data_IF_376765036271
#
_entry.id   IF_376765036271
#
_cell.length_a   1.000
_cell.length_b   1.000
_cell.length_c   1.000
_cell.angle_alpha   90.00
_cell.angle_beta   90.00
_cell.angle_gamma   90.00
#
_symmetry.space_group_name_H-M   'P 1'
#
loop_
_entity.id
_entity.type
_entity.pdbx_description
1 polymer ?
#
# COMPACT_ATOMS: atom_id res chain seq x y z
N UNK A 1 12.70 -12.41 -23.45
CA UNK A 1 11.64 -13.52 -22.17
C UNK A 1 11.58 -12.40 -21.33
N UNK A 2 10.14 -12.00 -21.03
CA UNK A 2 10.50 -11.02 -19.22
C UNK A 2 10.88 -12.57 -17.95
N UNK A 3 11.27 -11.65 -17.23
CA UNK A 3 11.89 -12.35 -16.14
C UNK A 3 10.74 -13.34 -15.02
N UNK A 4 10.17 -14.34 -15.37
CA UNK A 4 9.28 -14.99 -14.83
C UNK A 4 9.56 -15.56 -13.36
N UNK A 5 11.10 -15.98 -13.50
CA UNK A 5 11.53 -16.29 -12.05
C UNK A 5 11.61 -14.87 -10.57
N UNK A 6 12.28 -13.64 -11.16
CA UNK A 6 12.19 -12.81 -10.41
C UNK A 6 10.80 -12.39 -9.95
N UNK A 7 9.58 -12.19 -10.88
CA UNK A 7 8.17 -12.14 -10.22
C UNK A 7 7.63 -13.28 -9.42
N UNK A 8 7.94 -14.66 -9.41
CA UNK A 8 7.80 -15.69 -8.28
C UNK A 8 8.27 -15.51 -6.86
N UNK A 9 9.77 -15.12 -6.95
CA UNK A 9 10.15 -14.90 -5.74
C UNK A 9 9.73 -13.56 -5.11
N UNK A 10 9.22 -12.56 -5.65
CA UNK A 10 9.16 -11.47 -4.74
C UNK A 10 7.42 -11.63 -3.94
N UNK A 11 6.71 -12.29 -5.13
CA UNK A 11 5.13 -12.78 -4.66
C UNK A 11 5.42 -13.65 -3.69
N UNK A 12 6.14 -14.68 -3.81
CA UNK A 12 6.19 -15.26 -2.25
C UNK A 12 6.86 -14.44 -1.16
N UNK A 13 7.70 -13.45 -1.10
CA UNK A 13 8.50 -12.55 0.11
C UNK A 13 7.17 -11.72 0.64
N UNK A 14 6.66 -11.67 -0.45
CA UNK A 14 5.26 -10.18 -0.24
C UNK A 14 4.54 -11.13 0.61
N UNK A 15 4.34 -12.33 0.49
CA UNK A 15 3.33 -13.30 1.12
C UNK A 15 4.08 -13.47 2.63
N UNK A 16 4.99 -14.24 2.31
CA UNK A 16 5.77 -14.35 4.12
C UNK A 16 5.69 -13.41 4.99
N UNK A 17 6.12 -11.99 4.28
CA UNK A 17 6.23 -10.58 5.06
C UNK A 17 4.55 -10.61 5.80
N UNK A 18 3.60 -10.33 4.97
CA UNK A 18 2.35 -10.32 5.26
C UNK A 18 1.92 -11.40 6.17
N UNK A 19 2.39 -12.47 6.15
CA UNK A 19 2.41 -13.77 7.42
C UNK A 19 2.53 -13.40 8.16
N UNK A 20 4.03 -13.13 8.35
CA UNK A 20 4.58 -13.04 9.78
C UNK A 20 4.28 -11.60 10.59
N UNK A 21 3.76 -10.68 10.01
CA UNK A 21 3.45 -9.44 10.40
C UNK A 21 1.96 -9.70 10.65
N UNK A 22 1.09 -10.29 9.66
CA UNK A 22 -0.18 -10.42 10.67
C UNK A 22 -0.30 -11.27 12.04
N UNK A 23 0.49 -12.44 11.85
CA UNK A 23 1.02 -13.21 13.24
C UNK A 23 1.37 -12.41 14.96
N UNK A 24 2.29 -11.34 14.48
CA UNK A 24 3.05 -10.45 15.42
C UNK A 24 1.84 -9.64 15.45
N UNK A 25 1.18 -9.31 14.97
CA UNK A 25 -0.04 -8.36 14.86
C UNK A 25 -1.01 -8.89 15.94
N UNK A 26 -1.47 -10.27 15.51
CA UNK A 26 -2.55 -11.29 16.40
C UNK A 26 -1.69 -11.31 18.33
N UNK A 27 -0.87 -11.46 17.81
CA UNK A 27 -0.31 -11.56 19.47
C UNK A 27 -0.16 -10.88 20.18
N UNK A 28 0.51 -9.27 19.61
CA UNK A 28 0.40 -7.81 20.12
C UNK A 28 -1.00 -7.21 20.63
N UNK A 29 -2.02 -7.76 19.53
CA UNK A 29 -3.61 -7.64 20.02
C UNK A 29 -3.97 -8.01 21.10
N UNK A 30 -3.56 -9.53 21.00
CA UNK A 30 -3.48 -10.29 22.35
C UNK A 30 -3.63 -9.85 23.62
N UNK A 31 -2.26 -9.08 23.77
CA UNK A 31 -1.24 -9.13 24.90
C UNK A 31 -2.27 -7.97 25.56
N UNK A 32 -2.61 -7.19 24.16
CA UNK A 32 -3.10 -5.81 24.38
C UNK A 32 -4.56 -5.93 25.61
N UNK A 33 -5.27 -7.14 24.44
CA UNK A 33 -6.60 -7.01 25.41
C UNK A 33 -6.62 -8.16 26.93
N UNK A 34 -5.60 -8.83 27.16
CA UNK A 34 -5.51 -9.31 28.60
C UNK A 34 -5.23 -8.18 29.13
N UNK A 35 -3.84 -7.36 29.07
CA UNK A 35 -3.79 -6.04 29.76
C UNK A 35 -5.25 -5.22 30.01
N UNK A 36 -6.20 -5.15 29.18
CA UNK A 36 -7.19 -4.22 29.05
C UNK A 36 -8.19 -5.29 30.29
N UNK A 37 -8.03 -6.56 29.59
CA UNK A 37 -9.28 -7.40 31.13
C UNK A 37 -8.29 -7.27 32.72
N UNK A 38 -6.91 -7.38 32.68
CA UNK A 38 -6.71 -7.40 33.80
C UNK A 38 -6.15 -6.03 34.80
N UNK A 39 -6.15 -4.98 33.82
CA UNK A 39 -5.60 -3.67 34.60
C UNK A 39 -7.17 -2.49 34.60
N UNK A 40 -7.97 -2.76 33.60
CA UNK A 40 -9.07 -2.03 33.27
C UNK A 40 -10.60 -2.60 33.68
N UNK A 41 -11.56 -1.40 34.27
CA UNK A 41 -12.84 -2.13 34.13
C UNK A 41 -13.61 -2.47 33.03
N UNK A 42 -13.59 -3.51 32.45
CA UNK A 42 -14.52 -3.74 31.41
C UNK A 42 -15.98 -3.94 31.44
N UNK A 43 -16.85 -2.93 31.72
CA UNK A 43 -17.83 -2.33 31.85
C UNK A 43 -18.64 -2.04 30.30
N UNK A 44 -17.85 -1.66 29.37
CA UNK A 44 -18.17 -1.41 28.26
C UNK A 44 -19.33 -0.50 27.33
N UNK A 45 -18.82 0.18 28.59
CA UNK A 45 -19.93 1.68 28.46
C UNK A 45 -19.26 2.78 27.29
N UNK A 46 -18.01 2.59 27.25
CA UNK A 46 -17.72 3.66 26.13
C UNK A 46 -17.27 2.69 24.43
N UNK A 47 -17.35 3.40 24.00
CA UNK A 47 -17.03 3.03 22.03
C UNK A 47 -16.34 2.49 22.05
N UNK A 48 -14.86 3.07 22.67
CA UNK A 48 -13.33 2.25 22.64
C UNK A 48 -13.58 1.02 22.92
N UNK A 49 -14.23 0.27 23.78
CA UNK A 49 -14.51 -1.44 24.96
C UNK A 49 -15.41 -2.09 23.83
N UNK A 50 -16.02 -1.26 23.22
CA UNK A 50 -17.63 -2.14 22.19
C UNK A 50 -16.65 -2.33 20.72
N UNK A 51 -15.96 -1.74 20.39
CA UNK A 51 -15.53 -1.34 18.70
C UNK A 51 -14.35 -2.27 19.29
N UNK A 52 -13.47 -2.36 20.22
CA UNK A 52 -12.45 -3.09 20.61
C UNK A 52 -12.72 -4.40 21.04
N UNK A 53 -13.37 -5.26 21.03
CA UNK A 53 -14.44 -6.49 21.18
C UNK A 53 -14.83 -6.69 19.91
N UNK A 54 -15.14 -5.87 19.10
CA UNK A 54 -15.97 -6.63 17.80
C UNK A 54 -14.42 -6.42 16.84
N UNK A 55 -13.85 -5.40 16.92
CA UNK A 55 -12.64 -5.53 15.66
C UNK A 55 -11.14 -6.87 16.74
N UNK A 56 -11.32 -7.21 18.03
CA UNK A 56 -10.72 -8.45 18.36
C UNK A 56 -11.06 -9.54 17.90
N UNK A 57 -12.82 -9.82 18.12
CA UNK A 57 -13.37 -10.93 17.25
C UNK A 57 -13.26 -11.04 15.68
N UNK A 58 -13.40 -10.15 14.67
CA UNK A 58 -13.01 -9.88 13.59
C UNK A 58 -11.41 -10.34 13.63
N UNK A 59 -10.87 -9.49 14.17
CA UNK A 59 -9.47 -9.56 13.66
C UNK A 59 -9.18 -11.54 14.11
N UNK A 60 -9.45 -12.59 14.87
CA UNK A 60 -9.76 -13.94 15.04
C UNK A 60 -9.77 -14.68 14.09
N UNK A 61 -11.21 -13.98 13.34
CA UNK A 61 -12.27 -14.44 12.12
C UNK A 61 -11.36 -14.30 11.23
N UNK A 62 -10.31 -13.02 11.16
CA UNK A 62 -9.41 -13.14 9.94
C UNK A 62 -8.24 -13.83 9.92
N UNK A 63 -8.16 -13.86 10.83
CA UNK A 63 -6.38 -14.81 11.31
C UNK A 63 -6.85 -16.11 11.09
N UNK A 64 -7.92 -16.46 11.33
CA UNK A 64 -8.16 -18.63 10.82
C UNK A 64 -8.83 -18.62 9.48
N UNK A 65 -9.37 -17.45 8.60
CA UNK A 65 -9.52 -17.30 7.07
C UNK A 65 -8.41 -17.38 6.82
N UNK A 66 -7.21 -16.88 6.94
CA UNK A 66 -5.54 -16.56 6.69
C UNK A 66 -5.05 -18.26 6.88
N UNK A 67 -5.10 -19.39 8.24
CA UNK A 67 -4.84 -19.95 8.42
C UNK A 67 -5.86 -21.66 7.19
N UNK A 68 -7.30 -21.28 7.28
CA UNK A 68 -7.58 -22.14 6.31
C UNK A 68 -7.67 -21.82 4.85
N UNK A 69 -6.56 -21.16 4.42
CA UNK A 69 -7.22 -21.02 2.90
C UNK A 69 -6.59 -21.89 1.78
N UNK A 70 -7.73 -21.75 1.21
CA UNK A 70 -7.45 -22.93 0.00
C UNK A 70 -6.62 -23.15 -0.77
N UNK A 71 -6.44 -24.78 -1.43
CA UNK A 71 -5.51 -24.54 -2.56
C UNK A 71 -5.63 -23.52 -3.63
N UNK A 72 -4.23 -23.33 -4.33
CA UNK A 72 -4.49 -22.69 -5.65
C UNK A 72 -5.29 -23.83 -6.20
N UNK A 73 -6.10 -22.95 -7.22
CA UNK A 73 -6.98 -23.80 -8.45
C UNK A 73 -7.96 -24.25 -7.77
N UNK A 74 -8.72 -23.99 -6.87
CA UNK A 74 -10.00 -24.73 -6.07
C UNK A 74 -11.13 -23.92 -6.26
N UNK A 75 -12.23 -24.46 -6.81
CA UNK A 75 -13.56 -23.62 -6.50
C UNK A 75 -13.78 -22.97 -5.67
N UNK A 76 -13.11 -22.94 -4.73
CA UNK A 76 -13.45 -22.10 -3.33
C UNK A 76 -12.54 -20.83 -2.93
N UNK A 77 -11.53 -20.68 -4.16
CA UNK A 77 -10.51 -19.91 -3.99
C UNK A 77 -10.98 -18.37 -3.62
N UNK A 78 -11.55 -18.10 -4.87
CA UNK A 78 -12.13 -17.04 -5.06
C UNK A 78 -12.90 -16.02 -4.27
N UNK A 79 -14.06 -16.85 -3.88
CA UNK A 79 -14.65 -16.58 -2.78
C UNK A 79 -14.15 -15.94 -1.66
N UNK A 80 -13.18 -17.92 -1.48
CA UNK A 80 -12.17 -17.37 0.20
C UNK A 80 -11.49 -15.83 -0.32
N UNK A 81 -10.94 -15.66 -1.40
CA UNK A 81 -10.02 -14.31 -1.22
C UNK A 81 -10.41 -13.33 -1.15
N UNK A 82 -12.05 -13.07 -1.79
CA UNK A 82 -12.96 -11.81 -1.54
C UNK A 82 -13.41 -11.62 0.01
N UNK A 83 -13.44 -12.50 0.33
CA UNK A 83 -14.00 -12.80 1.47
C UNK A 83 -12.93 -12.03 2.71
N UNK A 84 -11.86 -12.69 3.07
CA UNK A 84 -10.74 -12.37 3.42
C UNK A 84 -10.07 -10.84 3.16
N UNK A 85 -10.41 -10.99 2.01
CA UNK A 85 -9.95 -9.34 1.64
C UNK A 85 -10.86 -8.53 2.13
N UNK A 86 -11.91 -8.09 1.98
CA UNK A 86 -12.98 -7.25 2.64
C UNK A 86 -13.50 -7.26 4.33
N UNK A 87 -13.05 -8.83 4.75
CA UNK A 87 -12.64 -8.85 6.39
C UNK A 87 -11.53 -8.25 6.84
N UNK A 88 -10.37 -8.31 6.11
CA UNK A 88 -9.37 -7.98 6.08
C UNK A 88 -9.10 -6.11 6.23
N UNK A 89 -10.31 -5.17 4.97
CA UNK A 89 -10.06 -4.06 5.08
C UNK A 89 -11.01 -3.88 6.30
N UNK A 90 -11.79 -4.81 6.61
CA UNK A 90 -12.47 -4.25 8.02
C UNK A 90 -12.19 -4.31 9.00
N UNK A 91 -10.83 -5.61 9.22
CA UNK A 91 -10.09 -5.12 10.48
C UNK A 91 -9.35 -4.06 10.32
N UNK A 92 -8.68 -4.04 9.32
CA UNK A 92 -7.98 -2.45 9.29
C UNK A 92 -8.60 -1.28 9.92
N UNK A 93 -9.69 -1.03 9.18
CA UNK A 93 -10.47 0.22 9.46
C UNK A 93 -11.15 0.37 11.03
N UNK A 94 -11.53 -0.81 11.38
CA UNK A 94 -11.92 -0.61 13.15
C UNK A 94 -10.80 -0.53 13.91
N UNK A 95 -9.37 -0.93 13.45
CA UNK A 95 -8.51 -0.97 14.25
C UNK A 95 -7.87 0.56 14.38
N UNK A 96 -7.92 0.69 12.95
CA UNK A 96 -7.61 2.54 13.14
C UNK A 96 -8.68 3.88 14.17
N UNK A 97 -9.83 2.82 13.93
CA UNK A 97 -11.26 3.54 14.97
C UNK A 97 -10.92 3.51 16.03
N UNK A 98 -10.41 2.48 16.81
CA UNK A 98 -10.08 1.87 18.04
C UNK A 98 -9.22 2.48 18.68
N UNK A 99 -7.75 2.82 17.71
CA UNK A 99 -6.79 3.38 18.79
C UNK A 99 -7.67 5.42 18.50
N UNK A 100 -8.22 5.63 17.68
CA UNK A 100 -8.36 6.75 18.02
C UNK A 100 -9.42 7.54 18.98
N UNK A 101 -10.33 6.40 19.48
CA UNK A 101 -11.65 6.55 20.27
C UNK A 101 -10.57 5.67 21.53
N UNK A 102 -9.75 5.20 21.34
CA UNK A 102 -8.98 4.50 22.90
C UNK A 102 -8.09 6.19 23.29
N UNK A 103 -7.67 6.83 22.57
CA UNK A 103 -6.72 7.72 22.99
C UNK A 103 -8.04 8.92 23.09
N UNK A 104 -8.82 8.94 22.75
CA UNK A 104 -10.00 9.87 23.50
C UNK A 104 -10.35 9.49 24.63
N UNK A 105 -10.33 8.46 25.27
CA UNK A 105 -11.26 7.70 26.30
C UNK A 105 -9.61 8.31 26.81
N UNK A 106 -8.36 7.72 27.06
CA UNK A 106 -7.22 8.09 27.65
C UNK A 106 -7.33 9.48 28.21
N UNK A 107 -7.58 10.31 27.05
CA UNK A 107 -8.09 11.83 27.24
C UNK A 107 -8.76 12.30 28.53
N UNK A 108 -9.98 11.44 28.39
CA UNK A 108 -10.94 11.63 29.07
C UNK A 108 -10.69 11.01 30.77
N UNK A 109 -10.23 9.57 30.60
CA UNK A 109 -9.55 9.44 32.17
C UNK A 109 -8.46 9.86 32.78
N UNK A 110 -7.53 10.40 31.99
CA UNK A 110 -6.07 10.73 32.91
C UNK A 110 -5.88 12.46 32.64
N UNK A 111 -6.60 12.96 32.11
CA UNK A 111 -6.75 14.15 31.42
C UNK A 111 -5.43 14.73 31.02
N UNK A 112 -4.71 14.00 30.49
CA UNK A 112 -3.27 14.21 29.46
C UNK A 112 -3.47 14.17 28.22
N UNK A 113 -3.06 14.86 27.59
CA UNK A 113 -2.70 15.69 26.29
C UNK A 113 -2.17 14.30 25.29
N UNK A 114 -3.19 14.13 24.46
CA UNK A 114 -2.94 12.58 23.42
C UNK A 114 -2.57 13.64 22.24
N UNK A 115 -2.29 14.70 21.77
CA UNK A 115 -2.35 15.35 20.65
C UNK A 115 -1.27 14.80 19.55
N UNK A 116 0.45 14.63 20.91
CA UNK A 116 1.45 13.96 20.23
C UNK A 116 1.22 12.39 19.83
N UNK A 117 0.35 11.41 20.21
CA UNK A 117 0.03 10.18 19.99
C UNK A 117 -0.76 10.36 18.71
N UNK A 118 -1.98 11.12 18.83
CA UNK A 118 -2.81 11.58 17.55
C UNK A 118 -1.86 11.96 16.27
N UNK A 119 -1.07 12.86 16.23
CA UNK A 119 -0.24 13.46 15.31
C UNK A 119 0.69 12.41 14.45
N UNK A 120 1.42 11.59 15.78
CA UNK A 120 2.01 10.56 15.09
C UNK A 120 1.09 8.88 14.09
N UNK A 121 0.04 8.94 14.95
CA UNK A 121 -0.48 7.98 14.14
C UNK A 121 -1.25 8.00 13.01
N UNK A 122 -1.54 9.90 12.94
CA UNK A 122 -2.38 10.19 11.57
C UNK A 122 -1.39 10.01 10.25
N UNK A 123 -0.23 10.67 10.97
CA UNK A 123 1.64 10.30 9.93
C UNK A 123 1.24 8.81 9.75
N UNK A 124 1.50 8.34 10.00
CA UNK A 124 1.69 6.59 10.14
C UNK A 124 0.82 6.12 9.04
N UNK A 125 -0.50 6.72 9.58
CA UNK A 125 -2.04 5.86 8.62
C UNK A 125 -1.62 6.65 7.14
N UNK A 126 -1.45 8.16 7.08
CA UNK A 126 -0.81 8.87 5.94
C UNK A 126 -0.02 8.26 5.21
N UNK A 127 1.16 8.01 6.06
CA UNK A 127 2.20 7.46 5.20
C UNK A 127 2.14 5.95 4.32
N UNK A 128 0.79 5.03 5.50
CA UNK A 128 0.83 3.68 4.13
C UNK A 128 0.17 3.92 3.59
N UNK A 129 -1.19 4.87 3.64
CA UNK A 129 -2.19 5.40 2.39
C UNK A 129 -1.23 5.91 1.32
N UNK A 130 -0.55 6.65 1.62
CA UNK A 130 0.63 7.32 0.32
C UNK A 130 1.43 5.98 -0.06
N UNK A 131 1.81 4.79 0.17
CA UNK A 131 2.62 3.82 0.02
C UNK A 131 1.69 2.78 -0.94
N UNK A 132 0.33 2.60 -0.32
CA UNK A 132 -0.33 1.64 -0.98
C UNK A 132 -0.51 2.81 -2.02
N UNK A 133 -1.49 4.02 -2.50
CA UNK A 133 -1.61 4.40 -4.23
C UNK A 133 -0.15 4.29 -4.39
N UNK A 134 1.06 4.20 -4.27
CA UNK A 134 2.06 4.81 -5.22
C UNK A 134 2.55 2.91 -5.41
N UNK A 135 2.14 1.79 -4.48
CA UNK A 135 2.49 0.76 -5.17
C UNK A 135 1.48 0.19 -5.95
N UNK A 136 0.02 0.78 -6.12
CA UNK A 136 -0.87 0.44 -6.88
C UNK A 136 0.04 0.63 -7.90
N UNK A 137 0.30 2.13 -8.28
CA UNK A 137 0.74 3.09 -9.94
C UNK A 137 1.50 2.90 -10.38
N UNK A 138 2.73 2.00 -9.48
CA UNK A 138 3.74 1.85 -9.89
C UNK A 138 4.16 1.76 -11.23
N UNK A 139 3.40 0.30 -11.76
CA UNK A 139 3.32 0.41 -13.17
C UNK A 139 2.79 1.06 -14.17
N UNK A 140 1.99 1.74 -14.00
CA UNK A 140 2.04 2.96 -14.64
C UNK A 140 2.79 3.90 -14.60
N UNK A 141 3.64 4.50 -13.32
CA UNK A 141 4.67 5.31 -13.15
C UNK A 141 5.99 4.92 -14.27
N UNK A 142 6.41 3.70 -13.87
CA UNK A 142 7.18 3.20 -14.50
C UNK A 142 7.30 3.53 -16.35
N UNK A 143 5.98 2.82 -16.56
CA UNK A 143 5.57 3.11 -17.77
C UNK A 143 5.66 4.71 -18.53
N UNK A 144 5.36 5.34 -17.70
CA UNK A 144 5.64 7.09 -18.65
C UNK A 144 7.16 7.15 -18.44
N UNK A 145 7.46 6.59 -17.38
CA UNK A 145 9.17 6.69 -17.63
C UNK A 145 10.05 6.47 -18.70
N UNK A 146 9.62 5.29 -18.91
CA UNK A 146 10.16 4.61 -20.07
C UNK A 146 10.01 4.98 -21.34
N UNK A 147 8.26 5.69 -21.76
CA UNK A 147 7.85 6.80 -23.03
C UNK A 147 8.41 8.19 -23.01
N UNK A 148 9.02 8.49 -21.61
CA UNK A 148 9.65 9.67 -22.03
C UNK A 148 11.49 10.00 -22.21
N UNK A 149 11.96 8.66 -21.93
CA UNK A 149 13.16 8.46 -22.36
C UNK A 149 13.84 7.90 -23.70
N UNK A 150 12.72 7.73 -24.31
CA UNK A 150 12.63 7.18 -25.79
C UNK A 150 11.62 8.34 -26.58
N UNK A 151 11.67 9.48 -26.21
CA UNK A 151 11.45 10.51 -27.43
C UNK A 151 12.76 10.85 -28.13
N UNK A 152 13.31 10.91 -29.25
CA UNK A 152 13.83 11.63 -30.17
C UNK A 152 13.87 13.01 -29.48
N UNK A 153 14.99 13.24 -29.36
CA UNK A 153 15.89 14.91 -28.95
C UNK A 153 15.66 15.28 -30.49
N UNK A 154 14.19 15.54 -30.83
CA UNK A 154 14.35 16.29 -32.09
C UNK A 154 15.43 17.21 -32.07
N UNK A 155 16.83 17.38 -33.35
CA UNK A 155 17.24 18.75 -33.37
C UNK A 155 16.64 19.96 -33.79
N UNK A 156 17.04 21.30 -32.84
CA UNK A 156 16.73 22.18 -32.77
C UNK A 156 17.64 22.84 -34.22
N UNK A 157 17.09 22.56 -35.38
CA UNK A 157 17.76 23.85 -36.67
C UNK A 157 18.35 25.16 -36.29
N UNK A 158 19.39 25.42 -36.82
CA UNK A 158 19.61 27.33 -37.10
C UNK A 158 20.65 27.18 -36.14
N UNK A 159 21.03 28.31 -36.59
CA UNK A 159 21.76 29.18 -37.27
C UNK A 159 23.14 29.57 -36.94
N UNK A 160 23.86 29.79 -38.09
CA UNK A 160 25.28 30.63 -38.11
C UNK A 160 26.74 30.45 -38.44
N UNK A 161 27.28 30.47 -39.39
CA UNK A 161 28.42 30.57 -39.65
C UNK A 161 28.94 29.58 -40.86
N UNK A 162 29.76 30.40 -41.79
CA UNK A 162 30.28 31.21 -42.80
C UNK A 162 30.27 31.13 -44.03
N UNK A 163 30.34 32.28 -44.94
CA UNK A 163 30.14 32.49 -46.35
C UNK A 163 31.67 32.32 -46.96
N UNK A 164 32.28 32.15 -48.08
CA UNK A 164 31.59 32.41 -49.80
C UNK A 164 32.50 31.67 -50.75
N UNK A 165 31.85 31.37 -51.92
CA UNK A 165 32.36 31.75 -53.16
C UNK A 165 33.36 30.00 -53.90
N UNK A 166 32.95 30.05 -54.93
CA UNK A 166 33.47 29.76 -56.18
C UNK A 166 32.83 29.12 -57.53
N UNK A 167 32.69 29.99 -58.74
CA UNK A 167 31.69 29.84 -59.85
C UNK A 167 32.11 28.43 -60.34
N UNK A 168 31.47 27.73 -61.12
CA UNK A 168 31.11 27.54 -62.60
C UNK A 168 30.83 26.50 -63.92
N UNK A 169 30.09 26.89 -64.35
CA UNK A 169 29.83 25.99 -65.55
C UNK A 169 28.51 24.77 -65.50
N UNK A 170 27.24 25.16 -65.43
CA UNK A 170 26.48 25.48 -66.80
C UNK A 170 26.78 23.62 -67.88
N UNK A 171 25.49 23.87 -68.21
CA UNK A 171 25.09 23.30 -69.51
C UNK A 171 24.23 21.65 -69.13
N UNK A 172 23.43 21.11 -70.02
CA UNK A 172 22.77 19.88 -70.60
C UNK A 172 21.92 19.25 -69.54
N UNK A 173 20.69 18.94 -69.74
CA UNK A 173 19.78 18.46 -70.38
C UNK A 173 19.83 16.72 -70.81
N UNK A 174 18.43 16.34 -70.69
CA UNK A 174 17.30 16.07 -71.48
C UNK A 174 17.46 14.15 -70.99
N UNK A 175 16.83 13.41 -70.50
CA UNK A 175 16.46 12.26 -71.03
C UNK A 175 17.14 10.88 -71.40
N UNK A 176 17.26 9.89 -70.28
CA UNK A 176 16.50 8.49 -70.79
C UNK A 176 16.11 7.88 -70.01
#
# INVERSE_FOLDING_TARGET
>A
MPNRGASGSRLRLVFYFHAITQVLSVLLATAGAIMSIKFFDNSFKNDHQKIGLAFYIIMWLQALLGIFRPQRGGKGRSIWFLFHWLVGIAVSLLGIINIYTGLQAYKRRTSKDTMTWNIIFTAEVSLIFFLYIVQEKWHYIQKQGIILGNKPVLPTDREIEASPAHQQKEASSEAC
#
